data_IF_695920984750
#
_entry.id   IF_695920984750
#
_cell.length_a   1.000
_cell.length_b   1.000
_cell.length_c   1.000
_cell.angle_alpha   90.00
_cell.angle_beta   90.00
_cell.angle_gamma   90.00
#
_symmetry.space_group_name_H-M   'P 1'
#
loop_
_entity.id
_entity.type
_entity.pdbx_description
1 polymer ?
#
# COMPACT_ATOMS: atom_id res chain seq x y z
N UNK A 1 40.00 6.02 2.50
CA UNK A 1 39.31 6.50 2.69
C UNK A 1 37.46 6.45 3.13
N UNK A 2 37.33 6.75 4.41
CA UNK A 2 35.97 6.14 5.07
C UNK A 2 34.97 7.11 4.97
N UNK A 3 34.35 6.67 3.76
CA UNK A 3 32.85 7.57 3.04
C UNK A 3 32.07 8.00 4.36
N UNK A 4 32.12 9.64 4.91
CA UNK A 4 31.21 9.75 5.75
C UNK A 4 30.04 10.04 5.02
N UNK A 5 28.94 8.96 5.35
CA UNK A 5 27.79 9.50 4.80
C UNK A 5 26.76 10.14 6.06
N UNK A 6 27.02 10.43 6.78
CA UNK A 6 26.10 11.10 7.83
C UNK A 6 25.80 12.91 7.39
N UNK A 7 27.00 13.28 6.47
CA UNK A 7 26.56 14.30 5.83
C UNK A 7 25.04 14.65 4.87
N UNK A 8 25.05 13.48 4.28
CA UNK A 8 23.72 13.29 3.64
C UNK A 8 22.41 13.45 4.49
N UNK A 9 22.42 13.41 5.40
CA UNK A 9 21.59 13.68 7.22
C UNK A 9 20.68 15.42 6.40
N UNK A 10 22.00 15.87 6.15
CA UNK A 10 22.01 17.48 5.90
C UNK A 10 21.19 18.27 4.71
N UNK A 11 20.85 16.86 3.60
CA UNK A 11 20.85 17.13 2.06
C UNK A 11 19.38 17.61 2.36
N UNK A 12 18.34 18.32 1.41
CA UNK A 12 17.02 18.48 0.86
C UNK A 12 16.50 17.20 0.86
N UNK A 13 15.34 17.30 1.43
CA UNK A 13 14.58 15.44 1.14
C UNK A 13 14.58 15.17 0.08
N UNK A 14 14.06 15.80 -1.33
CA UNK A 14 14.30 14.90 -2.62
C UNK A 14 15.59 14.47 -2.90
N UNK A 15 16.89 15.47 -2.47
CA UNK A 15 18.13 14.65 -3.12
C UNK A 15 18.29 13.27 -1.93
N UNK A 16 17.90 13.36 -0.73
CA UNK A 16 18.09 12.51 0.29
C UNK A 16 16.73 10.74 -0.10
N UNK A 17 15.62 10.92 -0.56
CA UNK A 17 15.13 10.30 -1.17
C UNK A 17 15.97 9.67 -2.71
N UNK A 18 16.88 10.66 -3.80
CA UNK A 18 17.11 10.11 -4.86
C UNK A 18 18.44 9.28 -4.20
N UNK A 19 19.06 10.09 -3.65
CA UNK A 19 20.33 8.79 -3.35
C UNK A 19 19.85 7.93 -2.67
N UNK A 20 18.64 7.76 -1.66
CA UNK A 20 18.53 6.23 -1.60
C UNK A 20 17.82 5.34 -2.56
N UNK A 21 16.86 5.82 -3.50
CA UNK A 21 16.94 4.77 -4.36
C UNK A 21 17.72 4.73 -5.73
N UNK A 22 18.67 5.43 -5.73
CA UNK A 22 19.73 5.06 -6.62
C UNK A 22 20.55 3.86 -5.77
N UNK A 23 20.79 4.33 -4.52
CA UNK A 23 21.67 2.83 -3.85
C UNK A 23 20.88 1.40 -4.12
N UNK A 24 19.66 1.66 -3.82
CA UNK A 24 18.34 0.25 -4.12
C UNK A 24 18.36 -0.20 -5.91
N UNK A 25 19.01 0.82 -6.32
CA UNK A 25 18.90 0.41 -8.18
C UNK A 25 19.92 -0.26 -8.40
N UNK A 26 21.26 0.50 -7.67
CA UNK A 26 22.47 -0.08 -8.18
C UNK A 26 22.63 -1.22 -7.71
N UNK A 27 22.32 -1.17 -6.37
CA UNK A 27 22.25 -3.25 -5.69
C UNK A 27 21.72 -3.96 -6.65
N UNK A 28 20.30 -3.64 -7.07
CA UNK A 28 19.09 -4.20 -7.35
C UNK A 28 19.21 -5.00 -9.07
N UNK A 29 19.67 -3.69 -9.91
CA UNK A 29 19.46 -3.82 -11.14
C UNK A 29 20.78 -5.29 -11.21
N UNK A 30 21.98 -5.76 -11.08
CA UNK A 30 22.88 -6.13 -11.41
C UNK A 30 22.29 -7.49 -10.96
N UNK A 31 21.49 -7.92 -10.15
CA UNK A 31 20.92 -9.47 -9.18
C UNK A 31 19.80 -9.45 -10.17
N UNK A 32 18.53 -8.08 -10.57
CA UNK A 32 17.34 -8.65 -11.18
C UNK A 32 17.53 -8.43 -12.90
N UNK A 33 18.66 -8.37 -13.70
CA UNK A 33 18.87 -8.43 -14.94
C UNK A 33 19.04 -9.72 -15.58
N UNK A 34 20.42 -10.50 -14.74
CA UNK A 34 20.52 -12.17 -15.31
C UNK A 34 18.78 -12.64 -14.43
N UNK A 35 18.53 -12.50 -13.75
CA UNK A 35 17.15 -13.27 -12.75
C UNK A 35 15.92 -13.07 -14.38
N UNK A 36 15.79 -12.00 -14.83
CA UNK A 36 14.63 -11.72 -15.64
C UNK A 36 15.56 -12.43 -17.24
N UNK A 37 16.76 -12.75 -17.48
CA UNK A 37 17.22 -13.75 -18.32
C UNK A 37 17.30 -15.02 -18.08
N UNK A 38 17.34 -15.58 -17.06
CA UNK A 38 17.39 -16.93 -16.51
C UNK A 38 16.03 -17.58 -16.38
N UNK A 39 15.13 -16.74 -15.82
CA UNK A 39 13.61 -17.21 -15.66
C UNK A 39 12.55 -16.57 -16.64
N UNK A 40 13.33 -16.36 -17.55
CA UNK A 40 12.12 -15.58 -18.78
C UNK A 40 10.76 -16.37 -19.16
N UNK A 41 11.05 -17.93 -19.29
CA UNK A 41 9.82 -19.24 -19.76
C UNK A 41 8.96 -18.70 -18.31
N UNK A 42 9.27 -18.26 -17.06
CA UNK A 42 8.27 -17.94 -16.04
C UNK A 42 8.08 -16.84 -15.64
N UNK A 43 7.17 -15.85 -16.09
CA UNK A 43 6.94 -14.48 -15.54
C UNK A 43 6.48 -14.33 -14.48
N UNK A 44 5.76 -15.24 -13.73
CA UNK A 44 5.47 -15.15 -12.54
C UNK A 44 6.18 -15.44 -11.62
N UNK A 45 7.13 -16.48 -11.67
CA UNK A 45 8.62 -16.98 -10.37
C UNK A 45 9.23 -15.56 -10.77
N UNK A 46 9.55 -15.15 -12.11
CA UNK A 46 10.39 -13.70 -12.08
C UNK A 46 9.75 -12.81 -11.55
N UNK A 47 8.55 -12.63 -11.50
CA UNK A 47 8.23 -11.33 -10.78
C UNK A 47 8.39 -11.28 -9.23
N UNK A 48 7.87 -12.73 -8.42
CA UNK A 48 7.53 -13.09 -7.11
C UNK A 48 9.25 -13.03 -6.63
N UNK A 49 10.18 -13.92 -7.55
CA UNK A 49 11.60 -13.82 -6.91
C UNK A 49 12.09 -12.67 -7.06
N UNK A 50 12.33 -12.02 -8.15
CA UNK A 50 12.69 -10.20 -8.12
C UNK A 50 12.31 -9.22 -7.19
N UNK A 51 10.97 -9.34 -7.04
CA UNK A 51 10.54 -8.33 -5.71
C UNK A 51 10.86 -9.19 -4.27
N UNK A 52 10.57 -10.14 -4.14
CA UNK A 52 10.98 -10.46 -2.48
C UNK A 52 12.81 -10.02 -2.60
N UNK A 53 13.62 -10.09 -3.36
CA UNK A 53 14.95 -9.60 -3.38
C UNK A 53 14.92 -8.09 -3.39
N UNK A 54 14.31 -7.86 -3.91
CA UNK A 54 14.30 -6.31 -4.32
C UNK A 54 13.59 -5.60 -2.47
N UNK A 55 13.04 -6.25 -2.17
CA UNK A 55 12.13 -5.67 -0.39
C UNK A 55 13.09 -6.44 0.38
N UNK A 56 13.73 -7.86 0.48
CA UNK A 56 15.06 -7.67 1.43
C UNK A 56 15.96 -6.94 1.45
N UNK A 57 16.67 -6.46 0.23
CA UNK A 57 17.26 -5.36 0.21
C UNK A 57 16.96 -3.81 0.36
N UNK A 58 15.83 -3.35 0.09
CA UNK A 58 14.86 -2.61 0.82
C UNK A 58 15.22 -2.27 2.08
N UNK A 59 15.19 -3.58 2.94
CA UNK A 59 14.75 -3.53 4.32
C UNK A 59 16.68 -3.56 5.12
N UNK A 60 17.50 -3.99 4.07
CA UNK A 60 19.34 -4.13 4.49
C UNK A 60 19.42 -2.66 4.13
N UNK A 61 19.38 -2.24 3.15
CA UNK A 61 18.90 -0.59 3.20
C UNK A 61 18.91 0.06 3.97
N UNK A 62 17.51 0.11 4.77
CA UNK A 62 17.22 0.51 5.88
C UNK A 62 17.90 1.10 6.91
N UNK A 63 18.42 -0.63 7.17
CA UNK A 63 19.12 -0.65 8.35
C UNK A 63 20.61 -0.09 7.97
N UNK A 64 21.42 -0.11 7.30
CA UNK A 64 22.23 0.86 6.79
C UNK A 64 22.31 2.33 7.18
N UNK A 65 21.07 2.65 6.31
CA UNK A 65 20.71 3.99 5.99
C UNK A 65 20.86 4.69 7.44
N UNK A 66 20.17 4.02 8.32
CA UNK A 66 19.41 4.48 8.92
C UNK A 66 20.98 4.58 10.82
N UNK A 67 21.33 3.69 10.00
CA UNK A 67 22.76 3.36 11.18
C UNK A 67 23.79 4.74 10.82
N UNK A 68 23.80 4.81 9.01
CA UNK A 68 25.45 5.35 8.99
C UNK A 68 24.86 6.87 8.68
N UNK A 69 24.01 7.21 7.99
CA UNK A 69 23.26 8.48 8.11
C UNK A 69 22.73 9.36 8.91
N UNK A 70 21.95 8.36 9.98
CA UNK A 70 21.28 9.62 10.92
C UNK A 70 21.80 8.35 12.45
N UNK A 71 22.35 7.98 12.63
CA UNK A 71 22.93 6.99 13.76
C UNK A 71 21.75 6.45 14.36
N UNK A 72 21.18 5.86 13.89
CA UNK A 72 19.66 5.74 14.33
C UNK A 72 19.52 4.20 14.43
N UNK A 73 19.74 3.57 15.57
CA UNK A 73 20.22 1.64 16.18
C UNK A 73 18.56 1.41 15.88
N UNK A 74 17.72 1.79 16.18
CA UNK A 74 15.94 1.20 16.30
C UNK A 74 14.82 1.11 15.44
N UNK A 75 15.37 1.92 14.15
CA UNK A 75 14.80 2.96 13.23
C UNK A 75 13.94 2.09 12.93
N UNK A 76 13.06 0.84 12.87
CA UNK A 76 12.06 0.37 13.27
C UNK A 76 10.81 0.81 14.18
N UNK A 77 11.26 1.28 14.91
CA UNK A 77 10.62 2.00 16.19
C UNK A 77 10.35 3.00 15.34
N UNK A 78 11.03 4.29 15.14
CA UNK A 78 10.56 5.39 14.19
C UNK A 78 9.49 5.12 13.17
N UNK A 79 9.66 4.34 12.85
CA UNK A 79 8.95 4.01 11.69
C UNK A 79 7.27 3.25 11.81
N UNK A 80 7.12 2.80 13.08
CA UNK A 80 5.80 2.51 13.81
C UNK A 80 6.16 0.95 13.96
N UNK A 81 7.02 -0.02 13.69
CA UNK A 81 6.47 -0.98 13.50
C UNK A 81 7.40 -1.93 14.68
N UNK A 82 6.53 -1.64 15.71
CA UNK A 82 6.49 -2.16 17.27
C UNK A 82 5.95 -3.24 17.50
N UNK A 83 6.86 -3.94 18.40
CA UNK A 83 6.47 -5.38 18.48
C UNK A 83 6.10 -5.37 20.00
N UNK A 84 4.53 -5.18 19.63
CA UNK A 84 3.57 -4.65 20.84
C UNK A 84 2.03 -4.80 20.83
N UNK A 85 1.52 -5.90 22.10
CA UNK A 85 0.17 -6.41 21.87
C UNK A 85 -0.54 -5.59 21.17
N UNK A 86 -0.64 -3.83 21.42
CA UNK A 86 -1.15 -2.97 20.84
C UNK A 86 -1.05 -2.53 19.18
N UNK A 87 0.00 -2.83 18.81
CA UNK A 87 0.23 -3.03 17.24
C UNK A 87 -0.52 -4.14 16.80
N UNK A 88 -0.60 -4.85 17.35
CA UNK A 88 -1.05 -6.29 16.56
C UNK A 88 -2.53 -6.25 16.54
N UNK A 89 -3.04 -5.68 18.12
CA UNK A 89 -4.64 -5.39 17.63
C UNK A 89 -4.73 -4.40 16.71
N UNK A 90 -4.41 -3.18 16.61
CA UNK A 90 -4.22 -2.03 15.60
C UNK A 90 -4.59 -3.06 13.96
N UNK A 91 -3.21 -4.14 14.05
CA UNK A 91 -3.79 -4.54 12.75
C UNK A 91 -4.62 -5.72 12.42
N UNK A 92 -5.35 -6.27 13.49
CA UNK A 92 -6.46 -7.34 13.36
C UNK A 92 -7.97 -5.92 13.75
N UNK A 93 -7.57 -4.74 14.22
CA UNK A 93 -8.53 -3.74 13.85
C UNK A 93 -8.98 -3.30 12.44
N UNK A 94 -7.05 -2.75 12.10
CA UNK A 94 -7.50 -2.40 10.82
C UNK A 94 -7.83 -3.19 9.60
N UNK A 95 -7.50 -4.70 9.98
CA UNK A 95 -7.63 -5.58 8.50
C UNK A 95 -9.16 -6.38 8.59
N UNK A 96 -9.74 -6.02 10.09
CA UNK A 96 -11.42 -6.72 10.21
C UNK A 96 -12.53 -4.90 9.21
N UNK A 97 -11.31 -3.67 9.68
CA UNK A 97 -11.94 -2.88 9.49
C UNK A 97 -11.95 -2.21 7.75
N UNK A 98 -10.52 -2.91 7.17
CA UNK A 98 -10.80 -2.49 5.84
C UNK A 98 -11.75 -3.74 4.82
N UNK A 99 -11.77 -4.92 5.63
CA UNK A 99 -12.32 -6.34 5.50
C UNK A 99 -13.88 -5.65 5.55
N UNK A 100 -14.49 -5.04 6.54
CA UNK A 100 -16.19 -4.59 6.32
C UNK A 100 -16.37 -3.99 5.22
N UNK A 101 -15.44 -2.95 5.20
CA UNK A 101 -15.34 -1.92 4.40
C UNK A 101 -15.46 -2.61 3.18
N UNK A 102 -14.81 -3.05 2.54
CA UNK A 102 -14.81 -3.66 1.26
C UNK A 102 -15.95 -4.22 0.94
N UNK A 103 -16.44 -5.25 1.71
CA UNK A 103 -17.76 -5.90 1.53
C UNK A 103 -18.84 -5.22 1.78
N UNK A 104 -19.08 -4.00 2.32
CA UNK A 104 -19.97 -3.25 2.90
C UNK A 104 -20.21 -2.20 1.60
N UNK A 105 -19.29 -2.35 0.87
CA UNK A 105 -19.52 -1.74 -0.37
C UNK A 105 -20.12 -2.32 -1.06
N UNK A 106 -19.54 -3.77 -1.94
CA UNK A 106 -20.33 -4.88 -2.67
C UNK A 106 -22.29 -4.95 -1.97
N UNK A 107 -22.65 -5.21 -1.04
CA UNK A 107 -23.32 -5.23 -0.06
C UNK A 107 -24.81 -4.26 -0.29
N UNK A 108 -24.03 -2.82 -0.51
CA UNK A 108 -24.80 -1.71 -1.20
C UNK A 108 -24.99 -1.71 -2.21
N UNK A 109 -23.88 -1.97 -2.97
CA UNK A 109 -23.88 -2.57 -4.44
C UNK A 109 -25.21 -3.20 -4.37
N UNK A 110 -25.03 -4.31 -3.96
CA UNK A 110 -25.89 -5.69 -4.64
C UNK A 110 -27.67 -5.20 -4.05
N UNK A 111 -27.50 -4.29 -3.08
CA UNK A 111 -29.21 -3.88 -2.62
C UNK A 111 -29.98 -3.14 -3.99
N UNK A 112 -28.95 -2.21 -4.79
CA UNK A 112 -29.17 -1.53 -5.70
C UNK A 112 -29.32 -2.39 -6.97
N UNK A 113 -29.10 -3.10 -7.06
CA UNK A 113 -29.66 -4.53 -8.25
C UNK A 113 -28.08 -4.16 -9.15
N UNK A 114 -27.08 -3.41 -8.85
CA UNK A 114 -25.93 -3.26 -9.72
C UNK A 114 -24.99 -4.21 -9.01
N UNK A 115 -24.75 -5.22 -8.94
CA UNK A 115 -23.87 -5.88 -9.16
C UNK A 115 -24.81 -7.62 -8.31
N UNK A 116 -24.44 -9.17 -8.43
CA UNK A 116 -25.42 -9.98 -7.76
C UNK A 116 -24.07 -11.02 -7.06
N UNK A 117 -24.29 -11.21 -5.90
CA UNK A 117 -23.25 -12.08 -5.23
C UNK A 117 -23.67 -13.91 -6.39
N UNK A 118 -22.70 -14.27 -6.50
CA UNK A 118 -22.89 -16.06 -6.85
C UNK A 118 -22.17 -16.77 -6.28
N UNK A 119 -22.47 -18.25 -6.64
CA UNK A 119 -21.77 -19.34 -5.59
C UNK A 119 -20.50 -19.22 -5.93
N UNK A 120 -19.52 -19.57 -4.75
CA UNK A 120 -18.01 -19.56 -4.74
C UNK A 120 -17.99 -21.13 -5.45
N UNK A 121 -16.83 -20.74 -6.16
CA UNK A 121 -15.82 -22.06 -6.49
C UNK A 121 -15.49 -23.15 -5.32
N UNK A 122 -15.55 -24.18 -5.88
CA UNK A 122 -14.79 -25.37 -4.56
C UNK A 122 -13.67 -24.65 -3.92
N UNK A 123 -12.39 -24.02 -4.50
CA UNK A 123 -11.57 -23.56 -4.58
C UNK A 123 -11.50 -22.68 -3.27
N UNK A 124 -12.59 -21.76 -3.10
CA UNK A 124 -12.96 -20.95 -2.74
C UNK A 124 -12.17 -20.74 -0.96
N UNK A 125 -12.05 -21.64 -0.24
CA UNK A 125 -11.76 -21.50 1.25
C UNK A 125 -10.01 -21.37 0.64
N UNK A 126 -8.96 -21.97 0.00
CA UNK A 126 -8.22 -21.75 -0.80
C UNK A 126 -8.21 -20.23 -1.03
N UNK A 127 -8.38 -19.61 -1.84
CA UNK A 127 -8.34 -18.36 -2.32
C UNK A 127 -8.25 -17.39 -1.19
N UNK A 128 -9.51 -17.67 0.25
CA UNK A 128 -9.43 -16.78 1.20
C UNK A 128 -8.13 -16.57 1.89
N UNK A 129 -7.31 -17.74 2.20
CA UNK A 129 -6.40 -17.72 2.44
C UNK A 129 -5.27 -17.54 2.27
N UNK A 130 -4.96 -17.62 0.94
CA UNK A 130 -4.37 -17.46 -0.28
C UNK A 130 -4.07 -15.48 -0.19
N UNK A 131 -5.79 -15.04 -0.39
CA UNK A 131 -5.34 -13.63 -0.25
C UNK A 131 -5.23 -12.91 0.98
N UNK A 132 -5.17 -13.63 1.91
CA UNK A 132 -4.99 -13.03 3.54
C UNK A 132 -3.48 -12.85 3.47
N UNK A 133 -3.03 -14.34 3.51
CA UNK A 133 -1.24 -14.24 3.24
C UNK A 133 -0.47 -13.08 2.02
N UNK A 134 -1.60 -13.21 1.05
CA UNK A 134 -0.78 -11.74 -0.35
C UNK A 134 -1.12 -10.54 0.56
N UNK A 135 -2.41 -10.07 0.76
CA UNK A 135 -2.86 -9.30 1.12
C UNK A 135 -1.92 -8.45 2.55
N UNK A 136 -1.42 -9.69 3.24
CA UNK A 136 -1.06 -8.86 5.07
C UNK A 136 0.62 -8.73 4.22
N UNK A 137 0.93 -9.47 3.34
CA UNK A 137 2.46 -9.49 2.67
C UNK A 137 2.79 -7.96 1.95
N UNK A 138 1.56 -8.06 0.97
CA UNK A 138 1.68 -6.36 0.40
C UNK A 138 1.50 -5.03 1.34
N UNK A 139 0.41 -5.23 1.74
CA UNK A 139 0.58 -4.63 3.20
C UNK A 139 1.31 -4.07 3.74
N UNK A 140 2.01 -5.09 4.61
CA UNK A 140 3.88 -4.84 5.11
C UNK A 140 4.54 -4.08 4.28
N UNK A 141 4.61 -5.14 3.17
CA UNK A 141 6.12 -3.97 2.36
C UNK A 141 5.30 -3.18 1.80
N UNK A 142 4.02 -2.38 0.98
CA UNK A 142 3.93 -1.66 1.25
C UNK A 142 3.95 0.32 2.43
N UNK A 143 3.34 -0.26 3.47
CA UNK A 143 3.14 0.45 4.28
C UNK A 143 4.64 0.47 5.23
N UNK A 144 5.71 -0.18 5.11
CA UNK A 144 7.25 0.29 5.76
C UNK A 144 7.21 0.79 4.64
N UNK A 145 7.24 1.13 3.38
CA UNK A 145 8.32 1.58 2.19
C UNK A 145 6.94 3.27 2.57
N UNK A 146 5.74 3.46 2.39
CA UNK A 146 5.15 4.64 2.55
C UNK A 146 5.53 5.46 3.76
N UNK A 147 4.61 4.55 4.32
CA UNK A 147 3.86 4.91 6.00
C UNK A 147 5.30 4.70 6.93
N UNK A 148 5.81 4.29 6.85
CA UNK A 148 7.09 3.94 7.19
C UNK A 148 8.48 5.07 6.62
N UNK A 149 9.55 4.54 5.94
CA UNK A 149 10.72 5.25 5.28
C UNK A 149 10.04 6.29 4.53
N UNK A 150 9.22 6.50 3.97
CA UNK A 150 8.96 8.04 3.02
C UNK A 150 8.13 8.59 3.83
N UNK A 151 7.65 8.56 4.85
CA UNK A 151 6.83 9.10 5.77
C UNK A 151 7.71 9.60 6.33
N UNK A 152 9.08 9.09 7.01
CA UNK A 152 9.72 9.73 8.15
C UNK A 152 10.84 10.84 7.84
N UNK A 153 11.44 10.50 6.15
CA UNK A 153 11.83 11.03 5.09
C UNK A 153 11.55 12.39 5.13
N UNK A 154 9.97 12.75 4.79
CA UNK A 154 9.39 13.87 4.88
C UNK A 154 9.12 14.55 5.91
N UNK A 155 9.05 13.65 7.35
CA UNK A 155 8.82 14.40 8.40
C UNK A 155 10.24 15.44 8.61
N UNK A 156 11.07 15.17 7.74
CA UNK A 156 12.64 15.82 8.41
C UNK A 156 13.17 16.83 7.58
N UNK A 157 11.92 17.62 6.53
CA UNK A 157 11.80 18.80 6.13
C UNK A 157 10.79 19.27 5.50
N UNK A 158 9.29 19.07 6.28
CA UNK A 158 8.46 19.42 5.99
C UNK A 158 7.23 19.26 6.57
N UNK A 159 6.41 20.24 6.73
CA UNK A 159 5.41 20.99 7.54
C UNK A 159 4.39 19.40 7.37
N UNK A 160 3.60 19.39 8.83
CA UNK A 160 2.28 18.10 8.32
C UNK A 160 1.55 17.95 7.49
N UNK A 161 1.28 18.92 6.85
CA UNK A 161 0.19 19.00 5.87
C UNK A 161 0.56 18.53 4.72
N UNK A 162 1.82 18.84 4.29
CA UNK A 162 2.49 18.69 3.30
C UNK A 162 3.30 17.48 3.08
N UNK A 163 3.47 17.00 4.20
CA UNK A 163 3.89 15.42 4.89
C UNK A 163 2.74 14.46 4.17
N UNK A 164 1.81 14.72 4.94
CA UNK A 164 0.42 14.16 4.37
C UNK A 164 0.15 13.80 2.85
N UNK A 165 0.02 14.95 2.26
CA UNK A 165 -0.32 15.29 0.62
C UNK A 165 0.09 14.50 -0.15
N UNK A 166 2.11 14.96 0.34
CA UNK A 166 2.97 14.67 -0.23
C UNK A 166 2.79 13.12 -0.52
N UNK A 167 2.99 12.49 0.85
CA UNK A 167 3.09 10.83 1.25
C UNK A 167 1.73 10.04 0.03
N UNK A 168 0.81 10.54 0.30
CA UNK A 168 -0.31 10.66 -0.48
C UNK A 168 -0.21 10.57 -1.91
N UNK A 169 0.32 11.73 -2.95
CA UNK A 169 0.30 11.92 -4.13
C UNK A 169 1.45 10.49 -4.65
N UNK A 170 2.65 10.68 -3.89
CA UNK A 170 3.94 9.46 -4.25
C UNK A 170 3.25 8.32 -3.84
N UNK A 171 2.52 7.81 -3.21
CA UNK A 171 1.64 6.62 -3.20
C UNK A 171 0.45 6.12 -4.25
N UNK A 172 0.02 7.23 -5.06
CA UNK A 172 -0.85 7.14 -6.02
C UNK A 172 0.16 7.55 -6.85
N UNK A 173 0.53 8.18 -7.45
CA UNK A 173 1.59 7.93 -8.58
C UNK A 173 2.62 6.95 -8.84
N UNK A 174 2.93 6.00 -8.21
CA UNK A 174 3.88 4.99 -8.05
C UNK A 174 3.30 4.07 -8.59
N UNK A 175 1.79 3.90 -8.19
CA UNK A 175 0.99 2.55 -8.90
C UNK A 175 0.78 2.83 -10.80
N UNK A 176 1.20 3.81 -11.32
CA UNK A 176 0.81 4.28 -12.20
C UNK A 176 2.65 4.13 -13.04
N UNK A 177 3.26 3.26 -12.35
CA UNK A 177 4.48 2.74 -12.87
C UNK A 177 4.03 1.68 -13.68
N UNK A 178 4.04 2.22 -15.27
CA UNK A 178 3.24 1.09 -16.55
C UNK A 178 3.37 1.50 -17.02
N UNK A 179 3.47 0.65 -18.33
CA UNK A 179 3.19 0.86 -19.63
C UNK A 179 2.09 2.18 -20.07
N UNK A 180 2.27 3.33 -20.65
CA UNK A 180 1.25 4.39 -21.00
C UNK A 180 -0.05 4.00 -21.26
N UNK A 181 -0.65 3.31 -21.78
CA UNK A 181 -1.47 1.91 -21.47
C UNK A 181 -2.25 1.75 -21.01
N UNK A 182 -1.73 1.24 -20.22
CA UNK A 182 -2.74 1.15 -18.80
C UNK A 182 -2.18 1.97 -17.97
N UNK A 183 -1.49 2.65 -18.01
CA UNK A 183 -1.55 4.38 -17.10
C UNK A 183 -2.98 5.07 -17.33
N UNK A 184 -3.58 5.24 -19.00
CA UNK A 184 -4.41 6.07 -19.07
C UNK A 184 -5.74 5.06 -18.56
N UNK A 185 -5.87 3.60 -18.40
CA UNK A 185 -7.06 2.65 -18.81
C UNK A 185 -7.07 2.62 -17.19
N UNK A 186 -6.19 3.12 -16.37
CA UNK A 186 -6.22 2.61 -14.93
C UNK A 186 -6.36 4.39 -14.41
N UNK A 187 -6.18 5.52 -14.92
CA UNK A 187 -5.93 6.58 -14.47
C UNK A 187 -7.33 7.10 -13.53
N UNK A 188 -8.79 6.40 -13.73
CA UNK A 188 -9.92 6.93 -13.11
C UNK A 188 -9.45 6.90 -11.33
N UNK A 189 -8.82 5.39 -10.76
CA UNK A 189 -8.35 5.09 -9.73
C UNK A 189 -7.50 6.25 -9.20
N UNK A 190 -7.03 6.76 -9.89
CA UNK A 190 -6.04 7.84 -9.29
C UNK A 190 -6.33 8.87 -7.62
N UNK A 191 -7.61 9.64 -8.02
CA UNK A 191 -8.37 9.82 -6.78
C UNK A 191 -8.96 9.22 -5.61
N UNK A 192 -8.78 7.86 -5.84
CA UNK A 192 -9.28 6.90 -4.44
C UNK A 192 -7.38 6.42 -4.55
N UNK A 193 -7.34 6.09 -5.07
CA UNK A 193 -5.54 5.94 -4.59
C UNK A 193 -4.81 7.26 -3.73
N UNK A 194 -5.02 8.39 -3.79
CA UNK A 194 -4.47 9.31 -3.28
C UNK A 194 -5.16 9.75 -2.11
N UNK A 195 -6.40 9.14 -1.81
CA UNK A 195 -7.04 9.37 -0.92
C UNK A 195 -7.00 8.29 0.07
N UNK A 196 -6.64 7.10 -0.27
CA UNK A 196 -6.22 6.23 0.47
C UNK A 196 -4.95 6.28 0.97
N UNK A 197 -4.24 6.93 0.47
CA UNK A 197 -2.75 7.50 0.69
C UNK A 197 -2.91 8.33 1.64
N UNK A 198 -3.81 9.35 1.79
CA UNK A 198 -3.72 10.36 3.13
C UNK A 198 -4.44 9.81 4.43
N UNK A 199 -6.01 8.42 3.90
CA UNK A 199 -6.07 7.95 4.60
C UNK A 199 -5.44 7.33 5.76
N UNK A 200 -4.54 6.43 4.88
CA UNK A 200 -3.57 5.74 5.74
C UNK A 200 -2.53 6.37 6.96
N UNK A 201 -1.97 7.81 6.49
CA UNK A 201 -1.20 8.77 7.28
C UNK A 201 -2.44 9.35 8.11
N UNK A 202 -3.40 9.22 7.87
CA UNK A 202 -4.37 9.91 9.04
C UNK A 202 -4.53 8.96 10.10
N UNK A 203 -4.89 7.33 9.48
CA UNK A 203 -5.03 5.98 10.70
C UNK A 203 -3.57 6.06 11.28
N UNK A 204 -2.00 6.20 10.58
CA UNK A 204 -1.31 6.06 11.62
C UNK A 204 -0.88 6.91 12.50
N UNK A 205 -1.39 8.12 12.28
CA UNK A 205 -1.10 9.58 13.17
C UNK A 205 -2.25 9.70 14.72
N UNK A 206 -3.25 9.02 14.10
CA UNK A 206 -3.97 8.92 15.26
C UNK A 206 -4.37 7.67 16.20
N UNK A 207 -3.21 6.88 16.01
CA UNK A 207 -2.52 5.79 16.48
C UNK A 207 -1.53 5.58 17.15
N UNK A 208 -0.67 7.23 17.31
CA UNK A 208 0.33 7.26 17.76
C UNK A 208 1.77 6.63 17.17
N UNK A 209 1.12 6.65 15.83
CA UNK A 209 2.14 6.58 14.83
C UNK A 209 3.06 4.90 14.93
N UNK A 210 2.02 3.92 14.93
CA UNK A 210 1.83 2.83 15.19
C UNK A 210 1.83 2.34 13.66
N UNK A 211 2.45 1.32 13.24
CA UNK A 211 1.98 0.84 11.96
C UNK A 211 1.33 0.06 11.41
N UNK A 212 0.90 -1.20 12.23
CA UNK A 212 -0.30 -1.99 12.25
C UNK A 212 -1.17 -1.44 11.98
N UNK A 213 -1.93 -0.39 12.22
CA UNK A 213 -3.48 0.10 12.04
C UNK A 213 -3.25 0.29 10.14
N UNK A 214 -2.05 0.72 9.71
CA UNK A 214 -1.80 0.85 8.36
C UNK A 214 -2.34 -0.20 7.66
N UNK A 215 -0.91 -1.27 7.81
CA UNK A 215 -0.72 -3.17 7.74
C UNK A 215 -2.53 -3.58 7.41
N UNK A 216 -2.88 -3.71 8.71
CA UNK A 216 -4.03 -3.79 8.84
C UNK A 216 -5.11 -3.34 7.60
N UNK A 217 -5.24 -2.33 7.70
CA UNK A 217 -6.00 -1.58 7.20
C UNK A 217 -6.44 -1.45 5.61
N UNK A 218 -5.34 -1.24 4.87
CA UNK A 218 -4.63 -1.29 4.09
C UNK A 218 -4.83 -3.33 3.10
N UNK A 219 -4.02 -4.15 4.19
CA UNK A 219 -4.33 -5.36 4.01
C UNK A 219 -5.62 -5.88 4.14
N UNK A 220 -6.97 -5.49 4.42
CA UNK A 220 -8.22 -5.47 4.86
C UNK A 220 -8.99 -5.13 3.82
N UNK A 221 -8.82 -4.03 3.06
CA UNK A 221 -9.35 -3.73 1.80
C UNK A 221 -8.77 -4.30 1.13
N UNK A 222 -7.23 -4.64 0.28
CA UNK A 222 -6.91 -5.27 -0.78
C UNK A 222 -7.14 -6.65 -0.46
N UNK A 223 -7.61 -7.94 0.71
CA UNK A 223 -7.87 -8.82 1.08
C UNK A 223 -9.46 -9.12 0.62
N UNK A 224 -10.66 -8.06 1.49
CA UNK A 224 -11.64 -8.32 0.54
C UNK A 224 -12.05 -8.09 -0.94
N UNK A 225 -11.26 -7.15 -1.68
CA UNK A 225 -11.24 -7.29 -3.23
C UNK A 225 -9.96 -8.18 -3.87
N UNK A 226 -9.70 -8.56 -3.01
CA UNK A 226 -9.06 -10.55 -3.77
C UNK A 226 -9.86 -11.42 -3.30
N UNK A 227 -10.53 -11.51 -2.11
CA UNK A 227 -11.86 -12.57 -2.21
C UNK A 227 -12.96 -12.35 -3.24
N UNK A 228 -13.26 -11.25 -3.65
CA UNK A 228 -14.66 -10.88 -4.09
C UNK A 228 -13.98 -11.24 -5.86
N UNK A 229 -12.84 -10.70 -6.44
CA UNK A 229 -12.45 -10.67 -7.72
C UNK A 229 -11.69 -11.68 -8.25
N UNK A 230 -10.74 -12.51 -7.53
CA UNK A 230 -10.82 -14.02 -7.38
C UNK A 230 -11.18 -14.99 -6.59
N UNK A 231 -11.96 -14.63 -6.50
CA UNK A 231 -12.91 -15.74 -5.88
C UNK A 231 -14.03 -15.95 -6.91
N UNK A 232 -14.18 -14.48 -7.74
CA UNK A 232 -15.09 -14.56 -8.91
C UNK A 232 -16.68 -14.36 -7.90
N UNK A 233 -16.91 -14.26 -6.87
CA UNK A 233 -18.53 -14.03 -5.99
C UNK A 233 -19.35 -12.98 -6.63
N UNK A 234 -18.87 -12.28 -6.99
CA UNK A 234 -19.77 -10.83 -7.74
C UNK A 234 -19.95 -10.70 -9.11
N UNK A 235 -21.09 -10.93 -9.93
CA UNK A 235 -21.34 -10.28 -11.17
C UNK A 235 -21.51 -9.06 -11.42
N UNK A 236 -21.42 -8.24 -12.52
CA UNK A 236 -21.75 -6.88 -12.61
C UNK A 236 -23.25 -7.15 -13.38
N UNK A 237 -24.12 -6.78 -13.21
CA UNK A 237 -25.40 -6.53 -13.61
C UNK A 237 -25.50 -6.04 -14.78
N UNK A 238 -24.75 -4.94 -15.52
CA UNK A 238 -25.09 -3.62 -16.01
C UNK A 238 -25.54 -2.73 -15.81
N UNK A 239 -26.78 -2.29 -14.85
CA UNK A 239 -27.82 -1.68 -14.45
C UNK A 239 -27.40 -0.13 -14.70
N UNK A 240 -26.43 0.07 -13.92
CA UNK A 240 -25.36 1.53 -14.01
C UNK A 240 -24.18 1.52 -14.44
N UNK A 241 -23.90 2.89 -14.91
CA UNK A 241 -22.77 2.89 -15.32
C UNK A 241 -21.35 2.43 -15.22
N UNK A 242 -20.29 1.70 -15.45
CA UNK A 242 -19.26 1.43 -14.99
C UNK A 242 -18.16 3.07 -14.20
N UNK A 243 -18.70 4.10 -14.67
CA UNK A 243 -18.00 5.22 -13.61
C UNK A 243 -18.68 5.01 -12.51
N UNK A 244 -20.12 4.20 -11.85
CA UNK A 244 -20.95 4.03 -10.63
C UNK A 244 -19.48 3.27 -9.94
N UNK A 245 -19.65 1.78 -10.43
CA UNK A 245 -19.38 0.59 -9.64
C UNK A 245 -18.17 0.53 -9.90
N UNK A 246 -17.34 1.08 -10.93
CA UNK A 246 -15.72 0.75 -11.03
C UNK A 246 -15.65 0.56 -12.57
N UNK A 247 -14.80 1.25 -13.18
CA UNK A 247 -14.20 0.38 -14.56
C UNK A 247 -13.46 -0.74 -14.21
N UNK A 248 -13.58 -1.75 -15.24
CA UNK A 248 -12.68 -2.90 -15.24
C UNK A 248 -12.65 -3.60 -13.96
N UNK A 249 -13.84 -3.79 -13.65
CA UNK A 249 -14.50 -4.38 -12.29
C UNK A 249 -13.82 -3.82 -11.12
N UNK A 250 -13.15 -2.83 -11.18
CA UNK A 250 -12.18 -2.43 -9.87
C UNK A 250 -12.50 -1.08 -9.26
N UNK A 251 -13.75 -0.93 -8.25
CA UNK A 251 -14.46 -0.15 -7.24
C UNK A 251 -13.57 0.78 -7.21
N UNK A 252 -12.21 1.30 -7.08
CA UNK A 252 -10.91 2.38 -7.12
C UNK A 252 -11.57 3.19 -8.22
N UNK A 253 -11.69 2.21 -9.19
CA UNK A 253 -11.94 3.42 -10.78
C UNK A 253 -13.49 3.99 -10.41
N UNK A 254 -14.23 3.71 -9.48
CA UNK A 254 -15.67 4.38 -9.48
C UNK A 254 -16.46 5.33 -8.61
N UNK A 255 -17.08 6.24 -8.66
CA UNK A 255 -18.06 6.41 -7.70
C UNK A 255 -18.00 6.25 -6.20
N UNK A 256 -18.64 4.78 -6.48
CA UNK A 256 -18.84 4.45 -4.53
C UNK A 256 -16.90 3.92 -4.63
N UNK A 257 -16.46 3.61 -4.93
CA UNK A 257 -15.58 3.27 -4.13
C UNK A 257 -15.09 4.50 -3.55
N UNK A 258 -14.67 5.55 -4.38
CA UNK A 258 -14.17 6.90 -3.84
C UNK A 258 -15.07 7.77 -2.90
N UNK A 259 -16.27 7.58 -2.46
CA UNK A 259 -17.48 7.51 -1.59
C UNK A 259 -17.03 6.89 -0.33
N UNK A 260 -17.05 5.58 -0.52
CA UNK A 260 -16.34 4.50 0.55
C UNK A 260 -14.76 5.03 0.92
N UNK A 261 -14.22 5.08 0.12
CA UNK A 261 -12.98 5.61 0.82
C UNK A 261 -13.27 7.09 1.62
N UNK A 262 -13.86 8.14 0.75
CA UNK A 262 -14.23 9.23 1.76
C UNK A 262 -14.84 8.89 3.18
N UNK A 263 -15.71 8.35 3.45
CA UNK A 263 -16.14 8.40 4.86
C UNK A 263 -15.31 7.14 5.58
N UNK A 264 -14.41 6.52 4.94
CA UNK A 264 -13.50 5.77 5.54
C UNK A 264 -12.15 7.27 6.06
N UNK A 265 -11.86 7.82 4.85
CA UNK A 265 -11.03 9.25 5.60
C UNK A 265 -11.34 10.18 6.07
N UNK A 266 -12.53 10.37 6.96
CA UNK A 266 -13.34 10.82 7.58
C UNK A 266 -13.06 10.27 8.71
N UNK A 267 -13.25 8.73 8.93
CA UNK A 267 -13.14 8.01 10.17
C UNK A 267 -12.07 8.02 10.63
N UNK A 268 -11.08 8.21 10.00
CA UNK A 268 -9.58 8.19 10.12
C UNK A 268 -8.72 9.78 10.57
N UNK A 269 -9.76 10.36 10.33
CA UNK A 269 -9.10 11.97 10.56
C UNK A 269 -10.21 12.32 11.97
N UNK A 270 -11.08 12.15 12.17
CA UNK A 270 -11.70 12.19 13.23
C UNK A 270 -11.13 11.63 14.66
N UNK A 271 -10.91 10.28 14.71
CA UNK A 271 -10.05 9.85 15.54
C UNK A 271 -8.65 10.46 16.10
N UNK A 272 -7.93 11.90 15.10
CA UNK A 272 -6.91 12.41 14.87
C UNK A 272 -7.27 13.49 16.32
N UNK A 273 -8.42 13.80 16.29
CA UNK A 273 -8.69 14.95 16.93
C UNK A 273 -9.33 15.12 18.23
N UNK A 274 -9.60 13.27 18.73
CA UNK A 274 -9.80 13.31 20.70
C UNK A 274 -8.35 12.50 20.93
#
# INVERSE_FOLDING_TARGET
MKLNLTIIANYPVPLRLGIFIIFLLILWLPIAIPLYLLLQDDPNLTTIVTMAILYLEFIGLLFVWNKKVYKIKFWWRDYGLVFTRKNGIELLNGLSLGLFFTFGLFIIEAIFGWVKFVQPGANFTRIIFEGLLSALGLGLAEELVFRGWLLEELKKGYSRNIVVVTNGLIFAILHFIRPIGEVIRTFPQFPALFLLGVTLVWAKIGHSNRLGICIGLHGGLVWGYYIINVGKIVDYTGQVSTLVTGIDNNPLAGIMGLIGLGLLSLLMRRKKDQ
#
